data_IF_235176755168
#
_entry.id   IF_235176755168
#
_cell.length_a   1.000
_cell.length_b   1.000
_cell.length_c   1.000
_cell.angle_alpha   90.00
_cell.angle_beta   90.00
_cell.angle_gamma   90.00
#
_symmetry.space_group_name_H-M   'P 1'
#
loop_
_entity.id
_entity.type
_entity.pdbx_description
1 polymer ?
#
# COMPACT_ATOMS: atom_id res chain seq x y z
N UNK A 1 20.71 -10.45 1.24
CA UNK A 1 19.90 -8.98 1.25
C UNK A 1 20.60 -8.64 2.89
N UNK A 2 21.12 -7.31 2.33
CA UNK A 2 21.84 -7.06 4.22
C UNK A 2 20.46 -5.93 4.48
N UNK A 3 20.48 -5.87 6.16
CA UNK A 3 19.43 -4.88 6.59
C UNK A 3 19.77 -3.61 6.51
N UNK A 4 20.98 -3.26 6.24
CA UNK A 4 20.62 -1.69 5.37
C UNK A 4 20.16 -1.52 3.88
N UNK A 5 20.09 -2.58 3.10
CA UNK A 5 19.46 -2.58 1.87
C UNK A 5 17.99 -1.81 1.95
N UNK A 6 17.60 -2.93 2.95
CA UNK A 6 16.29 -2.75 3.41
C UNK A 6 15.57 -1.45 3.59
N UNK A 7 16.67 -0.95 5.05
CA UNK A 7 16.02 0.02 5.81
C UNK A 7 16.15 1.32 4.68
N UNK A 8 17.44 1.21 4.06
CA UNK A 8 16.94 2.25 2.39
C UNK A 8 15.68 2.37 1.77
N UNK A 9 15.20 0.65 1.65
CA UNK A 9 14.57 0.99 0.65
C UNK A 9 13.02 1.38 1.11
N UNK A 10 13.14 1.01 2.50
CA UNK A 10 11.74 1.72 3.30
C UNK A 10 11.92 3.00 2.83
N UNK A 11 13.01 3.47 3.69
CA UNK A 11 12.95 5.05 3.90
C UNK A 11 12.52 5.82 2.26
N UNK A 12 13.08 5.38 1.58
CA UNK A 12 12.47 5.73 -0.14
C UNK A 12 11.18 5.83 -0.05
N UNK A 13 10.81 4.51 0.00
CA UNK A 13 9.05 4.06 -0.21
C UNK A 13 8.11 5.27 0.43
N UNK A 14 8.46 5.26 1.82
CA UNK A 14 8.07 5.83 2.76
C UNK A 14 8.25 7.67 2.14
N UNK A 15 9.34 8.09 1.66
CA UNK A 15 9.48 9.33 0.96
C UNK A 15 8.74 9.77 -0.05
N UNK A 16 8.39 8.68 -1.05
CA UNK A 16 7.88 8.51 -2.16
C UNK A 16 6.09 8.92 -1.91
N UNK A 17 5.33 7.61 -1.08
CA UNK A 17 4.66 7.71 -0.26
C UNK A 17 4.02 9.51 0.07
N UNK A 18 4.63 10.12 0.87
CA UNK A 18 4.51 11.32 2.06
C UNK A 18 4.44 12.54 0.35
N UNK A 19 5.07 12.70 -0.49
CA UNK A 19 4.91 13.28 -1.70
C UNK A 19 4.31 13.33 -2.42
N UNK A 20 3.30 12.12 -2.30
CA UNK A 20 2.22 11.82 -3.28
C UNK A 20 0.66 12.03 -2.11
N UNK A 21 0.77 11.91 -1.17
CA UNK A 21 -0.31 12.42 -0.02
C UNK A 21 -0.48 13.79 -0.36
N UNK A 22 0.17 14.84 -0.64
CA UNK A 22 -0.28 16.34 -0.72
C UNK A 22 -0.78 16.29 -2.43
N UNK A 23 -1.09 15.31 -3.26
CA UNK A 23 -0.94 15.64 -4.69
C UNK A 23 -2.51 14.85 -4.83
N UNK A 24 -3.98 16.19 -5.12
CA UNK A 24 -4.54 16.18 -5.48
C UNK A 24 -4.82 15.46 -6.61
N UNK A 25 -4.49 14.44 -6.72
CA UNK A 25 -5.53 13.05 -8.13
C UNK A 25 -6.75 13.70 -7.92
N UNK A 26 -7.39 14.18 -8.72
CA UNK A 26 -8.99 14.46 -8.95
C UNK A 26 -9.69 13.22 -9.59
N UNK A 27 -9.74 12.17 -8.36
CA UNK A 27 -10.27 10.92 -8.31
C UNK A 27 -10.99 11.02 -7.64
N UNK A 28 -12.50 10.46 -7.87
CA UNK A 28 -13.29 10.06 -6.54
C UNK A 28 -12.54 9.07 -5.57
N UNK A 29 -13.46 9.79 -4.45
CA UNK A 29 -12.87 8.83 -3.06
C UNK A 29 -13.50 7.52 -3.14
N UNK A 30 -12.48 6.76 -3.88
CA UNK A 30 -12.49 5.41 -4.42
C UNK A 30 -12.64 4.45 -2.91
N UNK A 31 -13.48 3.85 -2.59
CA UNK A 31 -13.79 3.10 -1.07
C UNK A 31 -13.10 1.73 -1.53
N UNK A 32 -12.26 1.37 -1.12
CA UNK A 32 -11.77 0.00 -1.42
C UNK A 32 -11.21 -1.03 -0.65
N UNK A 33 -11.62 -2.34 -0.79
CA UNK A 33 -11.66 -2.87 -0.42
C UNK A 33 -10.01 -3.96 -0.45
N UNK A 34 -9.59 -4.02 1.11
CA UNK A 34 -7.92 -4.83 0.76
C UNK A 34 -8.20 -5.68 1.56
N UNK A 35 -7.48 -6.96 0.69
CA UNK A 35 -7.43 -7.74 1.24
C UNK A 35 -6.15 -8.17 1.66
N UNK A 36 -5.94 -8.96 3.04
CA UNK A 36 -4.53 -9.37 3.85
C UNK A 36 -4.29 -10.92 4.47
N UNK A 37 -3.53 -11.58 3.12
CA UNK A 37 -3.99 -12.73 3.54
C UNK A 37 -2.39 -12.59 4.89
N UNK A 38 -2.21 -13.57 6.19
CA UNK A 38 -1.14 -13.60 6.39
C UNK A 38 -0.82 -15.07 6.74
N UNK A 39 0.24 -15.62 6.49
CA UNK A 39 1.39 -16.76 6.52
C UNK A 39 1.47 -17.12 7.87
N UNK A 40 2.05 -18.57 7.74
CA UNK A 40 2.39 -19.15 9.09
C UNK A 40 3.24 -18.52 9.88
N UNK A 41 4.41 -18.40 9.07
CA UNK A 41 5.28 -18.00 9.13
C UNK A 41 5.31 -16.57 10.01
N UNK A 42 3.94 -15.51 9.83
CA UNK A 42 4.17 -14.21 10.57
C UNK A 42 3.96 -13.21 9.09
N UNK A 43 4.71 -13.65 8.34
CA UNK A 43 4.44 -12.32 7.00
C UNK A 43 2.66 -12.20 6.38
N UNK A 44 3.14 -11.46 5.89
CA UNK A 44 1.90 -10.65 5.29
C UNK A 44 1.68 -10.13 3.39
N UNK A 45 1.03 -11.00 3.16
CA UNK A 45 0.91 -10.15 1.20
C UNK A 45 -0.35 -9.34 1.65
N UNK A 46 -0.35 -8.23 0.97
CA UNK A 46 -1.71 -7.35 0.89
C UNK A 46 -1.86 -7.34 -1.02
N UNK A 47 -2.44 -8.14 -1.23
CA UNK A 47 -3.53 -7.40 -2.25
C UNK A 47 -3.61 -6.35 -3.21
N UNK A 48 -3.20 -6.13 -4.21
CA UNK A 48 -3.68 -4.24 -4.62
C UNK A 48 -5.17 -4.13 -4.57
N UNK A 49 -5.70 -3.34 -3.97
CA UNK A 49 -6.72 -2.32 -3.86
C UNK A 49 -8.12 -2.11 -4.97
N UNK A 50 -8.92 -3.12 -5.19
CA UNK A 50 -9.95 -3.08 -5.77
C UNK A 50 -11.01 -1.85 -5.59
N UNK A 51 -11.06 -1.42 -6.47
CA UNK A 51 -12.40 -0.28 -6.54
C UNK A 51 -13.71 -1.09 -5.93
N UNK A 52 -14.24 -0.74 -4.96
CA UNK A 52 -15.01 -1.34 -4.31
C UNK A 52 -16.00 -0.78 -5.21
N UNK A 53 -17.20 -2.19 -5.53
CA UNK A 53 -18.43 -1.88 -6.18
C UNK A 53 -19.36 -1.26 -5.25
N UNK A 54 -19.78 -0.23 -5.91
CA UNK A 54 -21.16 0.11 -5.55
C UNK A 54 -22.25 -0.84 -5.26
N UNK A 55 -22.59 -1.39 -4.51
CA UNK A 55 -23.83 -2.57 -3.84
C UNK A 55 -25.00 -1.76 -4.66
N UNK A 56 -25.45 -2.40 -6.22
CA UNK A 56 -26.34 -2.23 -6.95
C UNK A 56 -27.62 -3.69 -6.83
#
# INVERSE_FOLDING_TARGET
MHIGDVDRLLRAANGLHKLGDGVVVNSPATEVEIEIARDKDGSLVVFPALPMQAWT
#
